data_IF_851274826133
#
_entry.id   IF_851274826133
#
_cell.length_a   1.000
_cell.length_b   1.000
_cell.length_c   1.000
_cell.angle_alpha   90.00
_cell.angle_beta   90.00
_cell.angle_gamma   90.00
#
_symmetry.space_group_name_H-M   'P 1'
#
loop_
_entity.id
_entity.type
_entity.pdbx_description
1 polymer ?
#
# COMPACT_ATOMS: atom_id res chain seq x y z
N UNK A 1 61.52 16.74 20.80
CA UNK A 1 60.73 15.58 20.71
C UNK A 1 59.37 16.44 20.47
N UNK A 2 59.04 17.37 20.23
CA UNK A 2 57.87 18.34 20.21
C UNK A 2 57.40 17.71 18.81
N UNK A 3 58.08 18.07 17.69
CA UNK A 3 57.52 17.73 16.17
C UNK A 3 57.30 16.35 15.80
N UNK A 4 57.18 15.37 16.51
CA UNK A 4 57.03 13.52 16.16
C UNK A 4 55.48 13.91 16.47
N UNK A 5 55.09 14.66 17.48
CA UNK A 5 53.69 14.32 18.03
C UNK A 5 52.92 14.81 17.33
N UNK A 6 53.18 16.49 16.91
CA UNK A 6 52.10 17.32 16.16
C UNK A 6 51.63 16.45 14.97
N UNK A 7 52.77 16.01 14.35
CA UNK A 7 52.76 15.24 13.05
C UNK A 7 51.84 13.48 13.31
N UNK A 8 51.38 13.31 14.55
CA UNK A 8 50.68 12.38 14.81
C UNK A 8 49.35 12.31 15.19
N UNK A 9 49.07 13.62 16.25
CA UNK A 9 48.03 14.08 15.93
C UNK A 9 46.91 14.75 15.03
N UNK A 10 48.26 15.77 14.10
CA UNK A 10 47.49 16.07 12.52
C UNK A 10 46.92 15.05 11.80
N UNK A 11 47.39 13.67 11.86
CA UNK A 11 47.18 12.58 11.25
C UNK A 11 46.03 11.83 11.55
N UNK A 12 45.84 11.56 13.29
CA UNK A 12 44.68 11.57 14.15
C UNK A 12 43.38 12.31 13.41
N UNK A 13 43.46 13.96 13.20
CA UNK A 13 42.77 14.41 13.10
C UNK A 13 42.15 14.25 11.81
N UNK A 14 42.81 13.82 10.31
CA UNK A 14 42.82 13.83 9.15
C UNK A 14 41.93 12.46 8.86
N UNK A 15 42.25 11.51 9.85
CA UNK A 15 41.66 10.34 9.66
C UNK A 15 40.20 10.02 10.56
N UNK A 16 40.04 11.08 11.26
CA UNK A 16 38.89 11.08 12.53
C UNK A 16 37.59 12.34 11.46
N UNK A 17 37.86 12.98 10.54
CA UNK A 17 37.60 13.67 9.64
C UNK A 17 37.21 13.30 8.31
N UNK A 18 37.58 12.15 7.78
CA UNK A 18 37.87 11.17 6.94
C UNK A 18 36.53 10.25 7.32
N UNK A 19 36.55 10.01 8.29
CA UNK A 19 35.81 8.75 9.45
C UNK A 19 34.18 9.44 9.28
N UNK A 20 34.13 10.77 9.73
CA UNK A 20 33.10 11.48 9.63
C UNK A 20 32.45 12.16 8.49
N UNK A 21 33.29 12.65 7.76
CA UNK A 21 32.62 12.91 6.20
C UNK A 21 32.38 11.44 5.83
N UNK A 22 32.82 10.46 5.76
CA UNK A 22 32.17 9.05 5.26
C UNK A 22 30.81 8.80 5.81
N UNK A 23 31.00 8.75 7.30
CA UNK A 23 29.59 8.37 7.55
C UNK A 23 28.45 9.75 7.66
N UNK A 24 28.71 10.33 7.13
CA UNK A 24 27.60 11.72 6.64
C UNK A 24 27.12 11.54 5.41
N UNK A 25 28.41 10.71 4.42
CA UNK A 25 28.01 10.60 3.03
C UNK A 25 27.58 9.35 2.99
N UNK A 26 27.80 8.50 3.91
CA UNK A 26 26.98 7.12 4.03
C UNK A 26 25.71 7.34 4.18
N UNK A 27 25.25 8.23 5.52
CA UNK A 27 23.95 8.31 6.00
C UNK A 27 23.33 9.36 4.75
N UNK A 28 24.07 10.24 4.11
CA UNK A 28 23.40 10.75 3.03
C UNK A 28 22.82 9.96 2.43
N UNK A 29 23.43 9.14 1.69
CA UNK A 29 23.08 7.96 0.06
C UNK A 29 22.54 6.99 0.61
N UNK A 30 22.08 6.72 2.26
CA UNK A 30 21.22 5.80 2.33
C UNK A 30 19.76 6.17 2.88
N UNK A 31 19.67 7.30 2.66
CA UNK A 31 18.16 7.34 2.45
C UNK A 31 17.42 7.38 1.43
N UNK A 32 16.27 6.78 1.54
CA UNK A 32 15.24 6.27 0.54
C UNK A 32 14.84 7.54 0.27
N UNK A 33 14.75 7.47 -1.41
CA UNK A 33 14.51 8.34 -2.16
C UNK A 33 13.29 8.36 -2.85
N UNK A 34 11.89 9.07 -2.63
CA UNK A 34 10.84 8.20 -3.40
C UNK A 34 10.07 9.72 -4.89
N UNK A 35 9.69 9.26 -5.60
CA UNK A 35 9.21 10.25 -6.76
C UNK A 35 8.19 10.08 -7.08
N UNK A 36 7.08 10.73 -7.24
CA UNK A 36 5.41 10.54 -7.31
C UNK A 36 5.56 10.28 -9.45
N UNK A 37 5.32 9.35 -9.85
CA UNK A 37 5.25 9.03 -11.30
C UNK A 37 3.79 9.19 -11.48
N UNK A 38 3.24 10.22 -12.37
CA UNK A 38 1.90 10.35 -13.06
C UNK A 38 1.93 9.55 -14.12
N UNK A 39 0.63 9.24 -14.41
CA UNK A 39 0.45 8.80 -16.05
C UNK A 39 -1.42 8.95 -16.20
N UNK A 40 -1.15 10.08 -16.97
CA UNK A 40 -2.86 10.11 -17.15
C UNK A 40 -3.12 9.89 -18.67
N UNK A 41 -4.41 8.84 -19.30
CA UNK A 41 -4.82 8.99 -20.16
C UNK A 41 -6.03 8.88 -20.10
N UNK A 42 -6.56 9.62 -21.52
CA UNK A 42 -7.92 9.96 -21.56
C UNK A 42 -8.63 8.85 -23.36
N UNK A 43 -9.23 9.22 -24.15
CA UNK A 43 -9.80 8.99 -25.20
C UNK A 43 -9.87 9.92 -25.96
N UNK A 44 -8.87 10.26 -27.13
CA UNK A 44 -9.09 11.77 -27.61
C UNK A 44 -10.33 12.41 -28.33
N UNK A 45 -10.88 11.55 -28.64
CA UNK A 45 -12.35 12.17 -29.57
C UNK A 45 -13.35 12.47 -28.82
N UNK A 46 -13.95 12.38 -27.71
CA UNK A 46 -14.86 12.23 -27.00
C UNK A 46 -15.36 13.56 -26.39
N UNK A 47 -16.54 14.62 -27.09
CA UNK A 47 -17.27 15.61 -26.15
C UNK A 47 -17.53 15.78 -24.63
N UNK A 48 -18.38 14.51 -24.10
CA UNK A 48 -18.64 14.01 -23.06
C UNK A 48 -18.95 12.84 -22.50
N UNK A 49 -18.41 12.10 -21.22
CA UNK A 49 -18.13 11.16 -21.16
C UNK A 49 -17.03 10.06 -21.48
N UNK A 50 -15.67 10.25 -21.50
CA UNK A 50 -14.71 10.42 -21.84
C UNK A 50 -13.79 9.04 -21.35
N UNK A 51 -13.28 8.26 -21.45
CA UNK A 51 -12.51 7.01 -20.62
C UNK A 51 -11.66 7.76 -20.18
N UNK A 52 -11.50 7.56 -19.02
CA UNK A 52 -10.15 8.03 -18.15
C UNK A 52 -9.63 7.41 -17.32
N UNK A 53 -7.87 7.22 -17.34
CA UNK A 53 -6.89 7.10 -16.55
C UNK A 53 -6.11 8.02 -15.32
N UNK A 54 -5.77 7.85 -14.49
CA UNK A 54 -5.37 8.53 -13.38
C UNK A 54 -4.33 7.80 -12.85
N UNK A 55 -3.15 7.34 -12.72
CA UNK A 55 -2.46 7.04 -11.95
C UNK A 55 -1.24 7.69 -11.49
N UNK A 56 -1.10 7.92 -10.11
CA UNK A 56 0.14 8.08 -9.51
C UNK A 56 0.55 7.61 -8.29
N UNK A 57 1.97 6.83 -8.49
CA UNK A 57 2.20 5.88 -7.93
C UNK A 57 3.79 6.18 -7.62
N UNK A 58 4.31 5.87 -6.27
CA UNK A 58 5.60 6.07 -5.73
C UNK A 58 7.02 5.09 -6.82
N UNK A 59 7.89 5.72 -6.83
CA UNK A 59 8.79 4.88 -7.78
C UNK A 59 10.18 5.32 -6.59
N UNK A 60 11.21 4.50 -6.26
CA UNK A 60 12.01 4.60 -5.49
C UNK A 60 13.40 4.81 -5.81
N UNK A 61 14.01 5.94 -5.71
CA UNK A 61 14.90 6.17 -6.56
C UNK A 61 16.48 5.71 -6.07
N UNK A 62 17.49 5.18 -6.92
CA UNK A 62 18.50 4.53 -6.86
C UNK A 62 18.39 2.96 -7.63
N UNK A 63 19.45 2.32 -7.06
CA UNK A 63 19.60 0.96 -7.35
C UNK A 63 20.39 -0.09 -6.41
N UNK A 64 19.48 0.50 -5.24
CA UNK A 64 19.57 -0.35 -3.84
C UNK A 64 18.81 -2.09 -4.13
N UNK A 65 18.84 -2.75 -3.18
CA UNK A 65 17.91 -4.07 -3.52
C UNK A 65 16.78 -3.27 -2.72
N UNK A 66 16.45 -2.35 -1.99
CA UNK A 66 14.95 -1.88 -1.69
C UNK A 66 14.39 -1.44 -2.85
N UNK A 67 15.04 -0.49 -3.37
CA UNK A 67 14.75 -0.14 -4.76
C UNK A 67 14.25 -1.00 -6.00
N UNK A 68 15.11 -1.56 -6.10
CA UNK A 68 14.63 -2.66 -6.96
C UNK A 68 13.56 -3.64 -6.69
N UNK A 69 13.01 -3.51 -5.44
CA UNK A 69 11.72 -5.34 -4.79
C UNK A 69 11.20 -4.07 -4.88
N UNK A 70 10.78 -2.76 -4.59
CA UNK A 70 9.70 -1.84 -4.11
C UNK A 70 9.36 -1.87 -5.67
N UNK A 71 9.96 -0.74 -6.54
CA UNK A 71 9.42 -0.59 -7.82
C UNK A 71 8.90 -1.37 -8.74
N UNK A 72 9.56 -2.94 -8.65
CA UNK A 72 9.28 -4.16 -9.02
C UNK A 72 7.91 -4.79 -8.78
N UNK A 73 7.23 -4.20 -7.24
CA UNK A 73 6.00 -4.43 -6.36
C UNK A 73 5.14 -3.30 -6.81
N UNK A 74 5.47 -2.10 -6.87
CA UNK A 74 4.66 -1.17 -7.32
C UNK A 74 4.49 -1.54 -9.21
N UNK A 75 5.19 -1.74 -9.63
CA UNK A 75 4.70 -2.09 -11.17
C UNK A 75 3.82 -3.32 -11.38
N UNK A 76 3.75 -4.23 -10.55
CA UNK A 76 3.15 -5.28 -10.49
C UNK A 76 1.63 -4.70 -9.54
N UNK A 77 1.37 -3.63 -8.82
CA UNK A 77 0.00 -3.63 -8.31
C UNK A 77 -0.43 -2.93 -9.46
N UNK A 78 0.16 -2.03 -9.75
CA UNK A 78 -0.24 -1.01 -10.96
C UNK A 78 -0.85 -1.61 -11.94
N UNK A 79 -0.01 -2.61 -12.57
CA UNK A 79 -0.73 -3.73 -13.84
C UNK A 79 -1.66 -4.41 -12.85
N UNK A 80 -1.91 -4.84 -12.08
CA UNK A 80 -3.00 -5.82 -11.83
C UNK A 80 -4.13 -5.17 -11.64
N UNK A 81 -4.52 -3.96 -11.35
CA UNK A 81 -4.91 -2.80 -10.78
C UNK A 81 -5.39 -2.34 -12.14
N UNK A 82 -4.79 -2.18 -13.28
CA UNK A 82 -5.57 -1.51 -14.95
C UNK A 82 -5.80 -3.21 -14.90
N UNK A 83 -5.74 -4.29 -14.90
CA UNK A 83 -6.17 -5.80 -15.62
C UNK A 83 -7.23 -5.82 -14.65
N UNK A 84 -7.74 -4.93 -13.60
CA UNK A 84 -8.82 -5.48 -12.98
C UNK A 84 -8.41 -6.71 -12.91
N UNK A 85 -7.69 -7.30 -12.04
CA UNK A 85 -7.07 -8.76 -11.36
C UNK A 85 -7.57 -7.87 -9.50
N UNK A 86 -8.92 -8.98 -9.15
CA UNK A 86 -8.64 -8.87 -7.74
C UNK A 86 -7.72 -9.71 -6.77
N UNK A 87 -6.84 -10.39 -7.81
CA UNK A 87 -6.00 -11.27 -6.98
C UNK A 87 -4.46 -10.34 -6.70
N UNK A 88 -4.29 -9.62 -5.90
CA UNK A 88 -2.79 -8.43 -6.00
C UNK A 88 -1.69 -9.56 -5.97
N UNK A 89 -2.05 -11.07 -5.81
CA UNK A 89 -0.84 -12.01 -5.37
C UNK A 89 -0.29 -12.59 -6.66
N UNK A 90 -1.48 -12.13 -7.56
CA UNK A 90 -0.78 -12.35 -9.43
C UNK A 90 0.36 -11.74 -9.73
N UNK A 91 1.46 -12.41 -10.00
CA UNK A 91 2.53 -12.46 -10.59
C UNK A 91 2.41 -12.41 -11.98
N UNK A 92 1.54 -10.65 -12.30
CA UNK A 92 1.55 -10.28 -13.56
C UNK A 92 3.04 -10.04 -14.34
N UNK A 93 3.58 -10.75 -14.73
CA UNK A 93 4.73 -9.95 -15.81
C UNK A 93 4.43 -9.52 -17.25
N UNK A 94 4.34 -8.10 -16.98
CA UNK A 94 3.99 -7.20 -17.72
C UNK A 94 4.02 -5.57 -17.48
N UNK A 95 4.49 -4.88 -18.19
CA UNK A 95 4.51 -3.15 -17.75
C UNK A 95 3.55 -2.91 -17.71
N UNK A 96 3.56 -1.44 -16.63
CA UNK A 96 2.62 -0.83 -16.63
C UNK A 96 1.77 -0.08 -17.90
N UNK A 97 2.57 0.11 -18.96
CA UNK A 97 2.26 0.92 -20.04
C UNK A 97 1.28 -0.12 -20.72
N UNK A 98 2.20 -1.46 -20.75
CA UNK A 98 1.23 -2.97 -21.45
C UNK A 98 -0.09 -3.18 -21.06
N UNK A 99 0.16 -3.04 -19.58
CA UNK A 99 -1.31 -2.98 -19.30
C UNK A 99 -2.79 -1.98 -19.27
N UNK A 100 -1.63 -1.01 -19.46
CA UNK A 100 -2.65 0.33 -19.34
C UNK A 100 -3.03 -0.02 -20.99
N UNK A 101 -2.43 -0.12 -22.22
CA UNK A 101 -2.49 -0.31 -24.01
C UNK A 101 -3.62 -1.64 -23.76
N UNK A 102 -3.64 -2.55 -23.11
CA UNK A 102 -4.72 -3.39 -22.86
C UNK A 102 -6.31 -3.20 -22.50
N UNK A 103 -5.77 -2.44 -21.41
CA UNK A 103 -7.32 -2.15 -20.54
C UNK A 103 -8.02 -0.64 -21.69
N UNK A 104 -7.42 0.18 -22.26
CA UNK A 104 -7.95 0.92 -23.19
C UNK A 104 -8.32 0.71 -24.70
N UNK A 105 -7.72 -1.06 -24.84
CA UNK A 105 -8.06 -1.14 -26.21
C UNK A 105 -9.19 -2.58 -25.98
N UNK A 106 -9.36 -2.32 -25.03
CA UNK A 106 -10.50 -3.74 -23.71
C UNK A 106 -12.05 -2.77 -23.92
N UNK A 107 -11.59 -1.76 -23.32
CA UNK A 107 -12.69 -0.22 -23.63
C UNK A 107 -13.12 -0.20 -24.86
N UNK A 108 -12.00 0.22 -25.69
CA UNK A 108 -12.50 0.51 -27.13
C UNK A 108 -13.21 -0.44 -27.65
N UNK A 109 -13.02 -1.87 -27.78
CA UNK A 109 -13.56 -2.87 -28.39
C UNK A 109 -14.75 -2.92 -27.93
N UNK A 110 -14.89 -3.08 -26.41
CA UNK A 110 -16.42 -3.10 -25.82
C UNK A 110 -17.58 -1.71 -26.53
N UNK A 111 -16.87 -0.52 -26.32
CA UNK A 111 -17.31 0.96 -26.77
C UNK A 111 -18.13 0.96 -28.10
N UNK A 112 -16.98 0.06 -29.37
CA UNK A 112 -17.55 -0.37 -30.53
C UNK A 112 -18.74 -0.97 -30.51
N UNK A 113 -18.74 -2.00 -29.60
CA UNK A 113 -19.96 -2.84 -30.06
C UNK A 113 -21.51 -2.41 -29.46
N UNK A 114 -20.89 -1.73 -28.06
CA UNK A 114 -21.58 -1.20 -27.54
C UNK A 114 -21.69 0.53 -26.54
N UNK A 115 -22.07 1.57 -27.62
CA UNK A 115 -21.70 2.49 -27.60
C UNK A 115 -22.54 3.42 -26.07
N UNK A 116 -23.76 3.29 -25.63
CA UNK A 116 -24.32 3.04 -24.51
C UNK A 116 -23.73 3.03 -23.14
N UNK A 117 -22.43 1.95 -23.42
CA UNK A 117 -21.81 1.92 -22.19
C UNK A 117 -21.05 2.99 -21.50
N UNK A 118 -21.42 3.69 -20.20
CA UNK A 118 -20.51 5.02 -19.70
C UNK A 118 -19.13 4.33 -20.16
N UNK A 119 -18.55 5.46 -19.50
CA UNK A 119 -16.71 5.80 -20.19
C UNK A 119 -16.64 5.19 -18.68
N UNK A 120 -15.27 4.49 -18.78
CA UNK A 120 -14.37 3.73 -17.44
C UNK A 120 -13.54 5.12 -16.97
N UNK A 121 -13.28 4.91 -15.72
CA UNK A 121 -12.64 6.10 -15.10
C UNK A 121 -11.45 5.00 -13.88
N UNK A 122 -10.91 4.94 -14.16
CA UNK A 122 -9.93 4.47 -13.12
C UNK A 122 -8.58 5.12 -12.35
N UNK A 123 -8.87 5.72 -11.25
CA UNK A 123 -7.85 6.51 -10.37
C UNK A 123 -7.19 5.46 -9.51
N UNK A 124 -5.81 5.85 -9.16
CA UNK A 124 -4.56 5.11 -8.40
C UNK A 124 -3.81 6.15 -8.31
N UNK A 125 -3.89 6.19 -6.92
CA UNK A 125 -3.13 6.91 -5.79
C UNK A 125 -2.34 6.39 -4.45
N UNK A 126 -1.01 6.63 -4.59
CA UNK A 126 -0.42 5.94 -3.53
C UNK A 126 0.42 6.78 -2.72
N UNK A 127 0.40 6.64 -1.62
CA UNK A 127 1.29 7.76 -0.53
C UNK A 127 2.03 6.57 0.64
N UNK A 128 2.79 7.19 1.18
CA UNK A 128 3.75 6.56 2.47
C UNK A 128 2.51 7.02 3.64
N UNK A 129 2.38 5.73 3.96
CA UNK A 129 1.66 6.11 5.25
C UNK A 129 2.22 6.64 6.63
N UNK A 130 3.15 5.31 6.73
CA UNK A 130 3.88 4.96 7.75
C UNK A 130 5.88 4.70 7.84
N UNK A 131 6.77 5.64 8.53
CA UNK A 131 7.78 4.35 8.07
C UNK A 131 8.51 4.63 9.72
N UNK A 132 9.18 3.27 10.01
CA UNK A 132 10.60 3.04 11.15
C UNK A 132 11.76 2.73 10.41
N UNK A 133 12.38 2.03 11.81
CA UNK A 133 13.53 1.87 11.14
C UNK A 133 13.85 0.34 10.17
N UNK A 134 12.53 -0.22 10.34
CA UNK A 134 12.45 -1.49 9.50
C UNK A 134 12.01 -1.92 9.14
N UNK A 135 10.71 -0.76 8.97
CA UNK A 135 9.40 -1.08 8.07
C UNK A 135 8.65 0.09 7.26
N UNK A 136 8.34 -0.04 6.08
CA UNK A 136 7.40 0.88 5.88
C UNK A 136 6.30 0.82 5.18
N UNK A 137 4.78 1.34 5.36
CA UNK A 137 4.10 1.20 4.85
C UNK A 137 3.07 1.76 4.14
N UNK A 138 3.16 1.67 2.80
CA UNK A 138 2.46 1.94 1.61
C UNK A 138 0.80 1.91 1.49
N UNK A 139 0.33 3.15 1.68
CA UNK A 139 -0.98 3.27 0.91
C UNK A 139 -1.57 3.71 -0.30
N UNK A 140 -2.33 2.65 -1.26
CA UNK A 140 -3.07 2.81 -2.31
C UNK A 140 -4.47 3.23 -2.28
N UNK A 141 -5.07 3.96 -2.44
CA UNK A 141 -6.16 3.98 -2.91
C UNK A 141 -6.51 4.13 -4.00
N UNK A 142 -7.48 3.60 -4.53
CA UNK A 142 -8.03 3.34 -5.71
C UNK A 142 -9.43 3.18 -5.96
N UNK A 143 -9.57 3.88 -7.21
CA UNK A 143 -11.17 3.98 -7.27
C UNK A 143 -11.52 3.39 -8.66
N UNK A 144 -12.10 2.49 -9.18
CA UNK A 144 -12.54 1.77 -10.41
C UNK A 144 -13.78 1.66 -10.59
N UNK A 145 -14.33 2.76 -11.92
CA UNK A 145 -15.73 2.58 -12.57
C UNK A 145 -15.29 1.54 -13.82
N UNK A 146 -15.82 1.15 -14.20
CA UNK A 146 -15.95 -0.03 -15.66
C UNK A 146 -17.68 0.11 -16.40
N UNK A 147 -18.60 0.78 -16.04
CA UNK A 147 -19.65 0.90 -16.43
C UNK A 147 -20.81 -0.12 -15.60
N UNK A 148 -20.31 -0.75 -14.54
CA UNK A 148 -21.64 -1.14 -13.64
C UNK A 148 -22.23 -0.23 -13.10
N UNK A 149 -23.44 -0.72 -12.15
CA UNK A 149 -24.27 -0.33 -11.73
C UNK A 149 -23.65 0.46 -10.16
N UNK A 150 -22.20 0.23 -10.14
CA UNK A 150 -21.34 1.07 -8.97
C UNK A 150 -19.84 1.48 -9.26
N UNK A 151 -19.22 2.63 -9.01
CA UNK A 151 -18.06 2.35 -8.38
C UNK A 151 -17.43 1.65 -7.31
N UNK A 152 -16.48 1.29 -7.76
CA UNK A 152 -15.71 0.60 -6.51
C UNK A 152 -14.72 1.18 -6.13
N UNK A 153 -14.38 1.26 -4.50
CA UNK A 153 -13.40 2.33 -3.54
C UNK A 153 -12.64 0.57 -3.32
N UNK A 154 -11.06 1.18 -3.22
CA UNK A 154 -10.66 0.09 -2.63
C UNK A 154 -9.04 0.71 -1.92
N UNK A 155 -8.78 0.32 -0.83
CA UNK A 155 -7.65 0.92 -0.09
C UNK A 155 -6.61 -0.63 0.30
N UNK A 156 -5.27 -0.50 -0.74
CA UNK A 156 -4.78 -2.09 -0.17
C UNK A 156 -3.51 -1.26 0.49
N UNK A 157 -2.99 -2.16 1.72
CA UNK A 157 -1.89 -1.29 2.73
C UNK A 157 -0.44 -2.60 1.82
N UNK A 158 0.62 -1.79 1.80
CA UNK A 158 1.73 -2.84 1.20
C UNK A 158 2.83 -2.89 2.04
N UNK A 159 3.32 -3.51 2.83
CA UNK A 159 4.50 -3.27 4.59
C UNK A 159 5.52 -3.70 3.41
N UNK A 160 6.47 -3.08 3.55
CA UNK A 160 7.67 -3.50 2.96
C UNK A 160 9.16 -3.22 3.76
N UNK A 161 9.73 -4.38 3.90
CA UNK A 161 11.22 -4.50 4.83
C UNK A 161 12.13 -3.19 4.55
N UNK A 162 12.26 -2.78 5.19
CA UNK A 162 13.62 -1.58 4.97
C UNK A 162 15.10 -1.93 4.33
N UNK A 163 15.62 -2.97 4.61
CA UNK A 163 16.88 -3.96 4.73
C UNK A 163 16.84 -3.77 3.08
N UNK A 164 15.67 -4.98 2.59
CA UNK A 164 15.43 -5.62 1.28
C UNK A 164 14.64 -5.35 0.13
N UNK A 165 13.25 -4.44 0.74
CA UNK A 165 12.07 -4.13 -0.07
C UNK A 165 11.57 -4.97 -0.35
N UNK A 166 11.94 -6.16 0.28
CA UNK A 166 10.31 -6.75 0.15
C UNK A 166 8.97 -6.89 0.83
N UNK A 167 8.30 -7.70 0.12
CA UNK A 167 6.95 -7.37 1.25
C UNK A 167 6.77 -8.17 2.10
N UNK A 168 6.57 -7.85 3.30
CA UNK A 168 5.93 -8.10 4.53
C UNK A 168 4.97 -8.68 4.39
N UNK A 169 4.34 -10.34 3.77
CA UNK A 169 2.78 -10.86 3.75
C UNK A 169 2.25 -10.65 5.54
N UNK A 170 0.94 -10.70 5.00
CA UNK A 170 0.17 -10.16 6.67
C UNK A 170 0.47 -11.42 7.49
N UNK A 171 0.34 -13.18 7.26
CA UNK A 171 1.20 -14.12 7.49
C UNK A 171 2.90 -13.95 8.90
N UNK A 172 3.32 -12.81 8.22
CA UNK A 172 4.79 -12.28 8.94
C UNK A 172 4.61 -10.73 9.80
N UNK A 173 3.28 -10.43 9.74
CA UNK A 173 3.23 -8.84 10.18
C UNK A 173 3.26 -9.11 11.28
N UNK A 174 2.84 -9.98 12.14
CA UNK A 174 2.64 -10.29 13.27
C UNK A 174 3.37 -11.59 14.00
N UNK A 175 3.77 -10.89 15.40
CA UNK A 175 4.61 -12.21 16.30
C UNK A 175 3.18 -13.32 17.22
N UNK A 176 2.12 -12.84 17.20
CA UNK A 176 1.58 -13.60 17.44
C UNK A 176 0.17 -13.07 16.96
N UNK A 177 -0.26 -13.45 16.03
CA UNK A 177 -1.56 -13.52 14.88
C UNK A 177 -3.32 -13.19 16.19
N UNK A 178 -2.92 -14.41 16.99
CA UNK A 178 -4.19 -14.91 17.45
C UNK A 178 -4.55 -13.68 18.87
N UNK A 179 -3.56 -13.38 19.09
CA UNK A 179 -4.08 -12.04 20.23
C UNK A 179 -4.38 -10.66 19.48
N UNK A 180 -3.47 -10.17 18.23
CA UNK A 180 -4.22 -9.08 17.38
C UNK A 180 -5.16 -9.14 17.19
N UNK A 181 -5.94 -10.89 16.73
CA UNK A 181 -6.87 -10.80 16.18
C UNK A 181 -7.95 -10.96 17.35
N UNK A 182 -7.81 -11.23 18.56
CA UNK A 182 -8.93 -10.58 19.53
C UNK A 182 -9.10 -9.62 20.40
N UNK A 183 -7.57 -8.96 20.18
CA UNK A 183 -7.70 -7.15 20.02
C UNK A 183 -8.39 -6.23 19.22
N UNK A 184 -8.44 -6.81 17.78
CA UNK A 184 -8.83 -6.44 16.56
C UNK A 184 -10.46 -6.79 17.14
N UNK A 185 -11.14 -7.68 17.23
CA UNK A 185 -12.24 -8.16 17.69
C UNK A 185 -13.48 -6.84 17.96
N UNK A 186 -12.47 -6.82 19.34
CA UNK A 186 -12.71 -6.34 20.62
C UNK A 186 -13.23 -4.45 19.69
N UNK A 187 -12.31 -4.17 18.81
CA UNK A 187 -12.61 -2.52 18.03
C UNK A 187 -13.27 -2.92 17.39
N UNK A 188 -13.49 -3.80 16.54
CA UNK A 188 -14.68 -4.12 15.59
C UNK A 188 -15.74 -4.00 16.29
N UNK A 189 -16.23 -4.49 17.22
CA UNK A 189 -17.48 -4.51 17.90
C UNK A 189 -17.77 -2.92 18.59
N UNK A 190 -16.71 -2.48 19.39
CA UNK A 190 -16.92 -1.25 19.30
C UNK A 190 -17.63 -0.18 18.49
N UNK A 191 -16.61 -0.58 16.90
CA UNK A 191 -16.91 0.11 16.09
C UNK A 191 -18.73 0.26 15.72
N UNK A 192 -18.91 -1.58 15.21
CA UNK A 192 -20.14 -1.45 15.13
C UNK A 192 -20.94 -0.59 15.77
N UNK A 193 -21.13 -0.59 17.41
CA UNK A 193 -22.03 -0.17 18.10
C UNK A 193 -21.84 0.99 17.91
N UNK A 194 -21.14 1.45 17.37
CA UNK A 194 -20.71 3.46 17.09
C UNK A 194 -21.51 4.00 16.20
N UNK A 195 -21.28 2.90 14.85
CA UNK A 195 -22.36 3.16 13.55
C UNK A 195 -23.53 2.84 14.06
N UNK A 196 -24.50 3.88 13.42
CA UNK A 196 -25.43 3.67 13.33
C UNK A 196 -26.49 2.78 12.32
N UNK A 197 -25.19 1.67 12.08
CA UNK A 197 -26.06 0.58 11.08
C UNK A 197 -26.47 -0.59 11.46
N UNK A 198 -28.14 0.13 12.11
CA UNK A 198 -29.09 -0.15 12.38
C UNK A 198 -29.74 -1.07 11.93
N UNK A 199 -28.95 -1.86 10.72
CA UNK A 199 -29.69 -3.17 10.11
C UNK A 199 -29.00 -3.98 9.94
N UNK A 200 -28.30 -4.44 11.33
CA UNK A 200 -27.80 -5.85 11.61
C UNK A 200 -28.95 -6.72 12.04
N UNK A 201 -29.56 -7.61 11.78
CA UNK A 201 -30.31 -8.42 11.98
C UNK A 201 -29.78 -8.95 13.24
N UNK A 202 -30.40 -9.77 13.96
CA UNK A 202 -30.20 -10.70 15.45
C UNK A 202 -29.05 -11.78 14.87
N UNK A 203 -28.49 -11.58 14.16
CA UNK A 203 -26.97 -12.38 13.21
C UNK A 203 -26.10 -11.89 13.26
N UNK A 204 -25.74 -10.66 13.53
CA UNK A 204 -24.64 -9.79 13.84
C UNK A 204 -23.86 -9.33 12.54
N UNK A 205 -22.70 -9.13 12.17
CA UNK A 205 -21.91 -9.43 11.24
C UNK A 205 -21.30 -10.58 10.31
N UNK A 206 -22.46 -11.27 9.48
CA UNK A 206 -21.85 -12.84 9.25
C UNK A 206 -20.40 -12.63 8.89
N UNK A 207 -19.51 -12.78 9.24
CA UNK A 207 -18.10 -13.13 9.00
C UNK A 207 -19.07 -14.96 9.02
N UNK A 208 -18.53 -15.90 8.26
CA UNK A 208 -18.72 -16.78 8.00
C UNK A 208 -18.50 -17.85 9.04
N UNK A 209 -18.59 -19.60 8.87
CA UNK A 209 -19.05 -20.06 10.36
C UNK A 209 -17.51 -20.31 11.22
N UNK A 210 -16.37 -19.28 10.64
CA UNK A 210 -15.14 -19.31 10.61
C UNK A 210 -15.26 -18.12 12.17
N UNK A 211 -15.83 -17.36 12.39
CA UNK A 211 -15.77 -16.31 13.12
C UNK A 211 -14.74 -15.39 12.60
N UNK A 212 -14.90 -13.96 13.41
CA UNK A 212 -13.72 -12.90 13.65
C UNK A 212 -13.03 -13.05 12.63
N UNK A 213 -12.68 -12.26 11.80
CA UNK A 213 -10.46 -12.39 10.50
C UNK A 213 -10.38 -11.26 10.82
N UNK A 214 -9.02 -11.11 10.71
CA UNK A 214 -8.50 -9.88 10.02
C UNK A 214 -8.62 -9.58 8.20
N UNK A 215 -8.86 -8.72 7.93
CA UNK A 215 -9.21 -8.29 6.72
C UNK A 215 -8.04 -8.57 6.20
N UNK A 216 -8.05 -8.87 4.52
CA UNK A 216 -6.90 -8.73 3.90
C UNK A 216 -5.83 -7.80 3.97
N UNK A 217 -6.53 -6.45 3.73
CA UNK A 217 -6.14 -4.96 3.60
C UNK A 217 -6.31 -4.47 5.09
N UNK A 218 -4.40 -4.32 5.89
CA UNK A 218 -4.10 -3.74 6.88
C UNK A 218 -2.78 -2.79 6.47
N UNK A 219 -3.60 -1.63 7.04
CA UNK A 219 -2.67 -0.44 7.63
C UNK A 219 -1.80 -0.68 8.86
N UNK A 220 -0.46 -0.28 8.89
CA UNK A 220 0.26 0.40 9.98
C UNK A 220 0.47 1.78 9.94
N UNK A 221 -0.18 2.62 10.81
CA UNK A 221 0.59 4.39 10.76
C UNK A 221 0.62 4.13 12.08
N UNK A 222 1.62 5.30 12.71
CA UNK A 222 1.88 5.90 14.16
C UNK A 222 0.98 5.53 15.18
N UNK A 223 -0.53 5.47 15.00
CA UNK A 223 -1.41 5.91 16.32
C UNK A 223 -2.01 4.61 16.44
N UNK A 224 -2.71 4.04 14.83
CA UNK A 224 -3.60 3.01 14.67
C UNK A 224 -2.89 1.67 13.44
N UNK A 225 -3.53 0.34 13.94
CA UNK A 225 -3.67 -0.63 12.59
C UNK A 225 -5.05 -0.39 12.32
N UNK A 226 -5.11 -0.32 11.15
CA UNK A 226 -6.35 0.30 10.35
C UNK A 226 -6.38 -1.38 9.48
N UNK A 227 -7.56 -1.40 10.25
CA UNK A 227 -8.82 -2.83 8.94
C UNK A 227 -9.10 -2.18 8.66
N UNK A 228 -8.88 -2.71 7.42
CA UNK A 228 -10.03 -2.12 6.13
C UNK A 228 -10.69 -3.49 5.51
N UNK A 229 -11.73 -3.43 5.68
CA UNK A 229 -12.58 -4.62 5.24
C UNK A 229 -13.41 -4.49 3.59
N UNK A 230 -13.12 -4.87 2.62
CA UNK A 230 -13.68 -4.55 1.55
C UNK A 230 -15.29 -4.82 1.42
N UNK A 231 -15.90 -4.17 0.56
CA UNK A 231 -17.26 -4.37 0.04
C UNK A 231 -17.24 -6.21 -0.30
N UNK A 232 -18.21 -6.48 0.74
CA UNK A 232 -18.79 -7.73 0.75
C UNK A 232 -17.74 -8.92 1.05
N UNK A 233 -16.83 -8.65 2.18
CA UNK A 233 -15.50 -9.31 2.66
C UNK A 233 -16.05 -9.59 3.98
N UNK A 234 -16.86 -8.87 4.84
CA UNK A 234 -17.65 -9.13 6.11
C UNK A 234 -19.19 -9.75 5.47
N UNK A 235 -19.85 -9.07 5.09
CA UNK A 235 -21.25 -10.00 4.60
C UNK A 235 -21.51 -9.78 3.29
N UNK A 236 -22.06 -10.59 2.84
CA UNK A 236 -22.66 -10.66 1.35
C UNK A 236 -23.88 -8.91 0.92
N UNK A 237 -24.28 -8.67 1.76
CA UNK A 237 -25.03 -7.86 1.59
C UNK A 237 -23.98 -6.72 2.18
N UNK A 238 -23.02 -6.00 2.42
CA UNK A 238 -22.28 -4.88 2.95
C UNK A 238 -22.10 -4.84 1.61
N UNK A 239 -22.20 -3.73 0.51
CA UNK A 239 -21.85 -3.01 -0.44
C UNK A 239 -20.46 -1.73 -0.53
N UNK A 240 -20.46 -1.20 0.94
CA UNK A 240 -19.73 -0.51 1.46
C UNK A 240 -18.28 -0.92 2.25
N UNK A 241 -17.42 -0.37 2.30
CA UNK A 241 -16.13 -0.94 3.06
C UNK A 241 -16.34 0.10 4.64
N UNK A 242 -15.50 -1.29 5.26
CA UNK A 242 -15.44 -0.78 6.52
C UNK A 242 -14.22 -0.51 7.36
N UNK A 243 -14.25 0.38 7.97
CA UNK A 243 -12.65 0.59 8.46
C UNK A 243 -12.57 0.19 10.02
N UNK A 244 -11.76 0.27 10.83
CA UNK A 244 -11.71 -0.66 11.91
C UNK A 244 -10.45 0.36 12.22
N UNK A 245 -10.03 1.17 13.65
CA UNK A 245 -8.57 1.79 14.05
C UNK A 245 -8.61 1.04 15.43
N UNK A 246 -7.87 0.19 15.61
CA UNK A 246 -7.05 -0.52 16.69
C UNK A 246 -5.87 0.24 16.86
N UNK A 247 -6.03 1.30 18.61
CA UNK A 247 -4.74 2.14 18.98
C UNK A 247 -3.21 0.75 18.90
N UNK A 248 -2.32 1.93 18.19
CA UNK A 248 -1.06 0.83 18.24
C UNK A 248 -0.44 0.24 19.25
N UNK A 249 -0.63 1.55 20.47
CA UNK A 249 -0.29 0.47 21.85
C UNK A 249 -0.57 -0.59 22.00
N UNK A 250 -1.56 -1.00 21.61
CA UNK A 250 -2.31 -2.52 22.11
C UNK A 250 -1.52 -3.51 20.83
N UNK A 251 -1.28 -3.12 19.67
CA UNK A 251 -0.47 -3.84 18.57
C UNK A 251 0.90 -4.01 19.25
N UNK A 252 1.85 -2.74 18.94
CA UNK A 252 2.50 -2.58 19.05
C UNK A 252 3.47 -3.64 19.59
N UNK A 253 3.83 -4.49 20.58
CA UNK A 253 4.30 -5.65 21.95
C UNK A 253 4.25 -6.92 20.50
N UNK A 254 3.27 -6.87 19.50
CA UNK A 254 2.67 -8.23 18.86
C UNK A 254 3.63 -7.71 17.09
N UNK A 255 4.26 -6.49 16.96
CA UNK A 255 4.39 -6.14 15.95
C UNK A 255 5.64 -6.69 15.30
N UNK A 256 5.86 -7.58 14.53
CA UNK A 256 7.29 -7.97 13.89
C UNK A 256 8.61 -7.26 13.88
N UNK A 257 8.20 -5.95 13.05
CA UNK A 257 9.31 -4.90 12.59
C UNK A 257 8.79 -3.68 13.29
N UNK A 258 9.05 -4.54 14.73
CA UNK A 258 8.68 -2.98 15.74
C UNK A 258 10.18 -2.66 15.85
N UNK A 259 10.59 -1.23 16.58
CA UNK A 259 12.03 -0.52 16.64
C UNK A 259 12.04 -1.33 18.18
N UNK A 260 12.98 -1.45 18.42
CA UNK A 260 13.87 -2.10 19.84
C UNK A 260 13.86 -0.77 20.97
#
# INVERSE_FOLDING_TARGET
MKKSSVKKLGILCAVLFLLISGYFLYRYFSKLRFEEVTIERSTDDCEDDCLSVSLNYLHCKGNSEFARNFNKEIEIQVANFLLSNDDDTLQVDISIEKALENFMSDYNNIHEHFPEIPAYELILSDSIMWQNSKMLTLVSNRYSFTGGANAVQSKVFTHFALDNGEVITNENLFTDEAKVTAIAEKYFKQTQEASVIEVLDDKGFGFDDNGFHLPKSMGISADYLILFYEPFEIASYMDEAFEVKVPMKEIMPYLTFKED
#
